data_IF_336141644619
#
_entry.id   IF_336141644619
#
_cell.length_a   1.000
_cell.length_b   1.000
_cell.length_c   1.000
_cell.angle_alpha   90.00
_cell.angle_beta   90.00
_cell.angle_gamma   90.00
#
_symmetry.space_group_name_H-M   'P 1'
#
loop_
_entity.id
_entity.type
_entity.pdbx_description
1 polymer ?
#
# COMPACT_ATOMS: atom_id res chain seq x y z
N UNK A 1 19.06 -0.41 -7.33
CA UNK A 1 20.05 -0.30 -5.66
C UNK A 1 19.77 0.77 -4.67
N UNK A 2 20.45 1.83 -5.62
CA UNK A 2 20.07 3.63 -5.17
C UNK A 2 18.66 3.91 -4.63
N UNK A 3 17.92 3.70 -5.30
CA UNK A 3 16.35 3.84 -4.54
C UNK A 3 16.12 3.38 -3.72
N UNK A 4 16.54 2.17 -3.37
CA UNK A 4 16.28 1.52 -2.18
C UNK A 4 17.02 1.97 -1.23
N UNK A 5 18.22 2.56 -1.39
CA UNK A 5 19.53 2.93 -0.04
C UNK A 5 18.99 4.36 0.19
N UNK A 6 18.57 4.74 -0.83
CA UNK A 6 17.96 6.37 -0.02
C UNK A 6 16.64 6.21 0.78
N UNK A 7 15.55 5.43 -0.03
CA UNK A 7 14.37 5.34 0.74
C UNK A 7 14.50 4.74 2.61
N UNK A 8 15.66 3.55 2.34
CA UNK A 8 16.53 3.37 3.68
C UNK A 8 16.65 4.31 4.63
N UNK A 9 17.66 5.38 4.07
CA UNK A 9 18.13 6.46 4.91
C UNK A 9 17.03 7.40 5.04
N UNK A 10 16.20 7.54 4.26
CA UNK A 10 15.40 8.79 4.61
C UNK A 10 14.23 8.40 5.73
N UNK A 11 13.98 6.91 5.85
CA UNK A 11 12.69 6.26 7.29
C UNK A 11 13.96 6.28 7.89
N UNK A 12 14.95 6.04 8.05
CA UNK A 12 16.25 5.97 9.37
C UNK A 12 16.16 7.63 9.61
N UNK A 13 15.90 8.33 8.80
CA UNK A 13 16.26 9.84 9.30
C UNK A 13 14.85 10.85 9.77
N UNK A 14 13.13 9.46 9.40
CA UNK A 14 12.31 9.87 9.99
C UNK A 14 12.40 9.35 11.26
N UNK A 15 13.37 8.69 12.12
CA UNK A 15 12.94 7.67 13.08
C UNK A 15 11.89 6.71 13.37
N UNK A 16 11.84 6.33 12.12
CA UNK A 16 10.51 5.19 11.93
C UNK A 16 11.22 3.81 12.82
N UNK A 17 10.09 3.65 13.67
CA UNK A 17 10.43 2.23 14.05
C UNK A 17 10.88 1.30 13.18
N UNK A 18 11.64 0.19 14.27
CA UNK A 18 12.45 -1.00 13.44
C UNK A 18 11.63 -2.34 13.28
N UNK A 19 10.54 -1.94 13.81
CA UNK A 19 9.26 -3.20 13.92
C UNK A 19 8.89 -3.08 12.40
N UNK A 20 8.16 -2.15 11.98
CA UNK A 20 7.60 -1.92 10.95
C UNK A 20 8.38 -1.98 9.63
N UNK A 21 9.45 -1.99 9.79
CA UNK A 21 10.70 -1.72 8.54
C UNK A 21 10.72 -3.46 8.53
N UNK A 22 11.07 -3.77 9.08
CA UNK A 22 10.93 -5.43 8.95
C UNK A 22 10.40 -6.00 8.61
N UNK A 23 8.94 -5.44 8.98
CA UNK A 23 7.73 -6.41 8.69
C UNK A 23 7.49 -6.19 7.13
N UNK A 24 7.72 -4.63 6.63
CA UNK A 24 7.60 -4.42 5.36
C UNK A 24 8.46 -4.93 4.62
N UNK A 25 9.88 -5.10 4.64
CA UNK A 25 10.80 -6.18 4.40
C UNK A 25 10.40 -7.34 3.78
N UNK A 26 10.23 -8.44 4.97
CA UNK A 26 9.55 -9.64 4.94
C UNK A 26 8.51 -9.31 3.93
N UNK A 27 7.59 -9.45 4.20
CA UNK A 27 6.27 -8.91 3.44
C UNK A 27 6.41 -8.24 1.80
N UNK A 28 7.68 -7.54 1.88
CA UNK A 28 7.45 -7.30 0.50
C UNK A 28 8.15 -8.27 -0.69
N UNK A 29 9.21 -9.20 -0.19
CA UNK A 29 9.52 -10.34 -0.70
C UNK A 29 8.41 -11.39 -0.94
N UNK A 30 7.44 -11.60 -0.09
CA UNK A 30 6.67 -12.19 -0.31
C UNK A 30 5.59 -11.77 -1.72
N UNK A 31 5.31 -10.86 -1.49
CA UNK A 31 4.25 -9.96 -2.12
C UNK A 31 4.72 -9.90 -3.47
N UNK A 32 6.29 -10.03 -3.48
CA UNK A 32 6.94 -9.62 -5.17
C UNK A 32 6.42 -11.85 -5.80
N UNK A 33 6.80 -12.31 -4.99
CA UNK A 33 6.96 -14.03 -5.35
C UNK A 33 5.61 -14.34 -5.37
N UNK A 34 4.00 -13.70 -5.10
CA UNK A 34 3.24 -13.90 -4.90
C UNK A 34 2.47 -13.18 -6.34
N UNK A 35 2.96 -12.20 -6.57
CA UNK A 35 2.41 -11.44 -7.66
C UNK A 35 3.28 -11.45 -8.68
N UNK A 36 4.54 -11.92 -8.86
CA UNK A 36 4.96 -13.31 -9.92
C UNK A 36 4.23 -14.05 -10.38
N UNK A 37 3.88 -15.00 -9.29
CA UNK A 37 2.91 -16.41 -9.09
C UNK A 37 1.65 -15.85 -10.10
N UNK A 38 1.24 -15.28 -9.43
CA UNK A 38 -0.25 -14.87 -10.39
C UNK A 38 0.31 -14.30 -11.46
N UNK A 39 0.72 -13.41 -11.78
CA UNK A 39 1.36 -12.77 -13.03
C UNK A 39 1.77 -14.40 -14.00
N UNK A 40 2.47 -15.19 -13.96
CA UNK A 40 2.75 -16.79 -14.31
C UNK A 40 1.28 -17.31 -14.50
N UNK A 41 0.76 -17.37 -14.13
CA UNK A 41 -0.85 -18.12 -14.14
C UNK A 41 -1.66 -17.46 -15.17
N UNK A 42 -1.46 -15.94 -15.24
CA UNK A 42 -2.41 -15.49 -15.71
C UNK A 42 -1.89 -15.08 -17.16
N UNK A 43 -0.50 -15.78 -17.88
CA UNK A 43 0.07 -15.68 -18.77
C UNK A 43 0.74 -14.24 -19.35
N UNK A 44 0.90 -13.59 -18.10
CA UNK A 44 2.18 -12.47 -17.59
C UNK A 44 0.62 -11.25 -17.73
N UNK A 45 -0.31 -11.47 -17.97
CA UNK A 45 -1.22 -10.21 -18.22
C UNK A 45 -2.10 -9.68 -16.65
N UNK A 46 -2.38 -8.52 -16.98
CA UNK A 46 -2.90 -8.06 -15.92
C UNK A 46 -4.88 -8.17 -15.56
N UNK A 47 -5.28 -8.85 -16.54
CA UNK A 47 -6.37 -9.15 -16.80
C UNK A 47 -7.11 -9.94 -15.92
N UNK A 48 -6.40 -10.52 -14.90
CA UNK A 48 -6.76 -11.09 -14.14
C UNK A 48 -7.96 -10.70 -12.73
N UNK A 49 -7.32 -9.38 -13.11
CA UNK A 49 -7.70 -8.45 -12.09
C UNK A 49 -9.37 -7.89 -11.91
N UNK A 50 -9.61 -7.87 -13.09
CA UNK A 50 -10.98 -7.37 -13.58
C UNK A 50 -11.44 -8.65 -14.04
N UNK A 51 -11.32 -9.57 -14.59
CA UNK A 51 -11.60 -10.66 -15.51
C UNK A 51 -12.39 -11.58 -14.08
N UNK A 52 -11.97 -11.94 -13.10
CA UNK A 52 -11.89 -13.00 -12.04
C UNK A 52 -12.83 -12.22 -10.78
N UNK A 53 -14.16 -12.23 -10.81
CA UNK A 53 -15.02 -11.62 -10.08
C UNK A 53 -14.52 -11.60 -8.48
N UNK A 54 -14.08 -12.50 -8.03
CA UNK A 54 -13.62 -12.74 -6.62
C UNK A 54 -12.26 -11.70 -6.20
N UNK A 55 -11.40 -11.72 -7.27
CA UNK A 55 -10.03 -10.77 -7.63
C UNK A 55 -10.54 -9.66 -8.02
N UNK A 56 -11.55 -9.11 -8.04
CA UNK A 56 -11.91 -7.57 -8.51
C UNK A 56 -12.45 -7.16 -7.45
N UNK A 57 -13.18 -7.82 -6.41
CA UNK A 57 -14.01 -7.73 -4.88
C UNK A 57 -12.88 -7.48 -4.21
N UNK A 58 -11.70 -8.24 -4.25
CA UNK A 58 -10.56 -8.30 -2.78
C UNK A 58 -9.55 -6.83 -3.80
N UNK A 59 -9.41 -6.66 -4.84
CA UNK A 59 -8.55 -5.69 -5.39
C UNK A 59 -9.49 -4.09 -5.13
N UNK A 60 -10.68 -3.89 -4.69
CA UNK A 60 -11.51 -2.99 -4.40
C UNK A 60 -11.39 -2.60 -3.23
N UNK A 61 -11.81 -3.83 -2.00
CA UNK A 61 -11.63 -3.57 -0.75
C UNK A 61 -9.98 -3.11 -0.05
N UNK A 62 -8.86 -3.76 -0.88
CA UNK A 62 -7.67 -3.37 -0.68
C UNK A 62 -7.81 -1.82 -0.96
N UNK A 63 -7.95 -1.52 -2.53
CA UNK A 63 -8.04 0.03 -2.79
C UNK A 63 -8.75 1.06 -1.77
N UNK A 64 -9.89 0.35 -1.40
CA UNK A 64 -10.71 1.21 -0.19
C UNK A 64 -10.11 1.31 0.97
N UNK A 65 -9.52 0.23 1.65
CA UNK A 65 -8.77 0.00 2.83
C UNK A 65 -7.49 0.94 2.68
N UNK A 66 -6.78 1.03 1.94
CA UNK A 66 -5.35 2.01 1.72
C UNK A 66 -5.83 3.42 1.51
N UNK A 67 -6.74 4.04 0.87
CA UNK A 67 -7.27 5.02 0.21
C UNK A 67 -7.75 5.71 1.96
N UNK A 68 -8.37 5.11 2.40
CA UNK A 68 -9.65 5.25 3.87
C UNK A 68 -8.52 6.24 4.57
N UNK A 69 -7.65 5.94 5.19
CA UNK A 69 -6.99 7.01 5.86
C UNK A 69 -6.48 8.63 5.44
N UNK A 70 -6.15 8.82 3.98
CA UNK A 70 -6.20 9.69 3.14
C UNK A 70 -7.57 10.06 3.48
N UNK A 71 -8.29 9.50 2.71
CA UNK A 71 -10.26 10.20 2.91
C UNK A 71 -10.11 10.81 4.29
N UNK A 72 -9.99 10.39 4.55
CA UNK A 72 -10.13 10.94 6.41
C UNK A 72 -9.06 12.42 6.78
N UNK A 73 -8.23 12.17 5.81
CA UNK A 73 -7.26 13.31 6.51
C UNK A 73 -7.92 14.61 5.25
N UNK A 74 -8.17 14.44 4.17
CA UNK A 74 -8.82 15.15 3.20
C UNK A 74 -10.46 15.47 3.91
N UNK A 75 -11.06 15.18 4.32
CA UNK A 75 -12.40 15.32 4.81
C UNK A 75 -12.41 16.10 6.30
N UNK A 76 -11.49 15.87 6.90
CA UNK A 76 -11.16 16.44 8.20
C UNK A 76 -10.28 17.90 8.35
N UNK A 77 -9.91 18.04 6.92
CA UNK A 77 -9.20 19.53 6.50
C UNK A 77 -10.47 20.54 6.19
N UNK A 78 -11.49 19.84 5.58
CA UNK A 78 -12.72 20.48 5.33
C UNK A 78 -13.20 21.04 6.17
N UNK A 79 -13.44 20.48 7.13
CA UNK A 79 -14.12 20.88 8.93
C UNK A 79 -13.39 22.11 9.58
N UNK A 80 -13.50 23.36 8.98
CA UNK A 80 -13.02 24.50 10.01
C UNK A 80 -13.82 24.49 11.30
N UNK A 81 -12.57 24.12 12.38
CA UNK A 81 -13.01 24.18 13.63
C UNK A 81 -14.13 25.03 14.14
N UNK A 82 -14.80 24.67 14.73
CA UNK A 82 -16.02 26.00 15.42
C UNK A 82 -14.79 26.16 16.29
N UNK A 83 -14.49 27.42 16.00
CA UNK A 83 -13.70 28.28 17.64
C UNK A 83 -14.89 28.31 18.69
N UNK A 84 -14.68 27.38 19.73
CA UNK A 84 -15.56 27.63 21.58
C UNK A 84 -14.11 28.25 21.92
N UNK A 85 -14.81 29.43 22.48
CA UNK A 85 -14.13 30.35 23.75
C UNK A 85 -14.00 29.37 25.02
#
# INVERSE_FOLDING_TARGET
MLLVAMGAIALRLANFPLAPLLLGFILGGMMEENLRRALMISDGELSFLWERPITMVFTILSVMVLTAPIWRMAFKKLKPQPQTN
#
